data_IF_696255253368
#
_entry.id   IF_696255253368
#
_cell.length_a   1.000
_cell.length_b   1.000
_cell.length_c   1.000
_cell.angle_alpha   90.00
_cell.angle_beta   90.00
_cell.angle_gamma   90.00
#
_symmetry.space_group_name_H-M   'P 1'
#
loop_
_entity.id
_entity.type
_entity.pdbx_description
1 polymer ?
#
# COMPACT_ATOMS: atom_id res chain seq x y z
N UNK A 1 -27.16 35.36 -7.95
CA UNK A 1 -26.20 35.21 -8.90
C UNK A 1 -25.47 34.00 -9.35
N UNK A 2 -25.94 33.10 -10.16
CA UNK A 2 -25.07 31.94 -10.21
C UNK A 2 -23.93 32.38 -11.02
N UNK A 3 -22.53 31.72 -10.49
CA UNK A 3 -21.52 31.59 -10.87
C UNK A 3 -21.23 31.46 -12.50
N UNK A 4 -21.10 32.02 -13.57
CA UNK A 4 -21.16 31.99 -14.89
C UNK A 4 -19.80 30.95 -15.56
N UNK A 5 -20.60 29.59 -15.53
CA UNK A 5 -19.87 28.18 -15.37
C UNK A 5 -18.32 28.52 -17.29
N UNK A 6 -17.96 28.85 -16.43
CA UNK A 6 -16.49 29.03 -17.62
C UNK A 6 -16.92 27.85 -18.76
N UNK A 7 -16.93 27.60 -20.20
CA UNK A 7 -16.73 26.55 -20.45
C UNK A 7 -15.71 25.49 -20.65
N UNK A 8 -15.32 24.48 -20.52
CA UNK A 8 -14.04 23.67 -20.54
C UNK A 8 -13.36 23.67 -21.64
N UNK A 9 -11.97 23.77 -21.43
CA UNK A 9 -11.19 23.88 -22.63
C UNK A 9 -11.06 22.36 -22.57
N UNK A 10 -10.56 22.22 -24.20
CA UNK A 10 -10.27 20.98 -24.83
C UNK A 10 -9.25 19.84 -23.86
N UNK A 11 -8.29 20.26 -23.44
CA UNK A 11 -7.56 19.92 -22.49
C UNK A 11 -7.59 19.14 -21.21
N UNK A 12 -8.95 20.32 -20.47
CA UNK A 12 -9.71 20.34 -19.13
C UNK A 12 -11.03 18.87 -19.46
N UNK A 13 -11.39 18.61 -20.40
CA UNK A 13 -11.94 17.51 -20.80
C UNK A 13 -11.23 16.05 -20.76
N UNK A 14 -10.61 16.07 -21.62
CA UNK A 14 -9.28 15.33 -21.39
C UNK A 14 -8.77 14.74 -20.12
N UNK A 15 -8.42 15.84 -19.28
CA UNK A 15 -7.66 15.73 -17.93
C UNK A 15 -8.79 14.98 -17.23
N UNK A 16 -10.02 15.48 -17.32
CA UNK A 16 -11.04 14.65 -16.73
C UNK A 16 -11.32 13.14 -16.99
N UNK A 17 -11.42 13.05 -18.05
CA UNK A 17 -11.78 12.02 -19.11
C UNK A 17 -10.17 10.68 -18.62
N UNK A 18 -8.88 11.19 -18.38
CA UNK A 18 -8.27 10.58 -18.03
C UNK A 18 -8.33 10.11 -16.70
N UNK A 19 -8.24 11.14 -16.16
CA UNK A 19 -8.90 10.89 -14.39
C UNK A 19 -9.92 9.69 -14.09
N UNK A 20 -11.30 9.86 -14.64
CA UNK A 20 -12.29 8.89 -14.65
C UNK A 20 -11.89 7.18 -15.10
N UNK A 21 -10.84 7.29 -15.81
CA UNK A 21 -10.55 5.98 -16.39
C UNK A 21 -9.20 5.66 -15.99
N UNK A 22 -8.89 6.40 -14.96
CA UNK A 22 -7.13 5.92 -14.52
C UNK A 22 -7.18 4.33 -13.82
N UNK A 23 -8.40 3.67 -14.09
CA UNK A 23 -8.38 2.02 -13.92
C UNK A 23 -7.69 1.27 -14.96
N UNK A 24 -7.50 1.72 -15.94
CA UNK A 24 -7.63 1.17 -17.45
C UNK A 24 -6.31 1.63 -18.53
N UNK A 25 -5.47 2.75 -16.99
CA UNK A 25 -4.20 3.12 -17.55
C UNK A 25 -2.98 2.29 -16.71
N UNK A 26 -2.16 1.75 -17.90
CA UNK A 26 -1.14 0.81 -17.60
C UNK A 26 0.21 1.34 -17.68
N UNK A 27 0.34 1.70 -18.96
CA UNK A 27 1.79 2.63 -19.42
C UNK A 27 1.66 4.08 -19.36
N UNK A 28 2.28 4.84 -19.16
CA UNK A 28 2.21 6.38 -18.96
C UNK A 28 3.74 6.60 -19.71
N UNK A 29 4.29 5.66 -20.59
CA UNK A 29 5.54 5.96 -21.62
C UNK A 29 5.50 6.85 -22.61
N UNK A 30 6.06 7.97 -23.15
CA UNK A 30 5.97 9.23 -23.66
C UNK A 30 5.05 10.03 -23.53
N UNK A 31 4.51 10.19 -22.15
CA UNK A 31 3.91 11.53 -21.87
C UNK A 31 4.89 12.44 -21.13
N UNK A 32 4.18 13.59 -21.71
CA UNK A 32 4.94 14.99 -20.88
C UNK A 32 4.84 15.19 -19.13
N UNK A 33 5.81 15.26 -18.49
CA UNK A 33 5.57 15.15 -17.18
C UNK A 33 4.88 16.11 -16.44
N UNK A 34 4.39 17.06 -17.36
CA UNK A 34 3.30 18.20 -16.97
C UNK A 34 2.15 17.63 -16.73
N UNK A 35 1.87 16.74 -17.57
CA UNK A 35 0.70 16.13 -17.67
C UNK A 35 0.48 14.79 -16.60
N UNK A 36 1.52 14.32 -16.52
CA UNK A 36 1.56 13.22 -15.33
C UNK A 36 1.40 14.00 -13.98
N UNK A 37 2.17 15.41 -13.68
CA UNK A 37 1.87 15.82 -12.43
C UNK A 37 0.53 16.08 -12.12
N UNK A 38 -0.60 16.32 -13.22
CA UNK A 38 -1.99 16.97 -12.66
C UNK A 38 -3.20 15.35 -13.14
N UNK A 39 -2.24 13.91 -13.16
CA UNK A 39 -3.32 13.40 -13.62
C UNK A 39 -2.71 11.90 -12.37
N UNK A 40 -1.66 11.91 -11.88
CA UNK A 40 -1.04 10.61 -11.36
C UNK A 40 -1.30 10.97 -9.56
N UNK A 41 -1.65 12.31 -8.95
CA UNK A 41 -2.54 12.37 -8.11
C UNK A 41 -3.49 12.35 -7.88
N UNK A 42 -4.11 12.05 -8.87
CA UNK A 42 -5.39 11.08 -8.40
C UNK A 42 -5.62 9.60 -8.25
N UNK A 43 -4.29 9.02 -8.16
CA UNK A 43 -4.57 7.63 -8.71
C UNK A 43 -4.77 6.93 -6.88
N UNK A 44 -4.68 5.65 -7.10
CA UNK A 44 -5.02 5.25 -5.66
C UNK A 44 -3.87 4.17 -5.51
N UNK A 45 -3.60 3.97 -4.22
CA UNK A 45 -2.01 2.90 -3.92
C UNK A 45 -1.67 2.07 -5.21
N UNK A 46 -3.21 1.45 -5.64
CA UNK A 46 -2.95 -0.02 -6.26
C UNK A 46 -2.80 0.78 -8.14
N UNK A 47 -3.46 1.66 -7.86
CA UNK A 47 -2.73 2.20 -9.27
C UNK A 47 -2.19 2.85 -9.73
N UNK A 48 -1.29 3.45 -8.99
CA UNK A 48 0.30 4.10 -9.04
C UNK A 48 0.86 3.04 -8.90
N UNK A 49 1.01 2.20 -8.17
CA UNK A 49 1.88 0.81 -8.10
C UNK A 49 1.72 0.30 -9.36
N UNK A 50 0.58 -0.04 -9.82
CA UNK A 50 0.33 -0.81 -11.50
C UNK A 50 1.06 -0.17 -12.75
N UNK A 51 0.80 1.62 -12.56
CA UNK A 51 1.60 2.34 -13.41
C UNK A 51 3.04 2.32 -13.61
N UNK A 52 3.13 2.38 -12.46
CA UNK A 52 5.06 2.44 -12.03
C UNK A 52 5.59 0.85 -12.32
N UNK A 53 4.41 -0.45 -12.35
CA UNK A 53 5.18 -1.57 -12.79
C UNK A 53 5.41 -1.48 -14.86
N UNK A 54 4.27 -1.24 -14.73
CA UNK A 54 4.14 -1.24 -16.33
C UNK A 54 4.91 -0.08 -17.32
N UNK A 55 5.36 0.85 -16.32
CA UNK A 55 6.29 2.00 -17.14
C UNK A 55 7.56 2.14 -16.76
N UNK A 56 8.09 1.76 -18.17
CA UNK A 56 9.83 2.12 -18.36
C UNK A 56 10.22 3.85 -17.59
N UNK A 57 9.53 4.58 -17.96
CA UNK A 57 10.36 5.55 -17.75
C UNK A 57 10.41 6.29 -16.47
N UNK A 58 11.06 7.00 -15.77
CA UNK A 58 11.63 7.70 -14.75
C UNK A 58 10.52 8.61 -14.18
N UNK A 59 9.63 7.83 -13.29
CA UNK A 59 8.57 8.69 -12.86
C UNK A 59 8.96 9.27 -11.29
N UNK A 60 9.64 9.36 -10.47
CA UNK A 60 10.53 9.47 -9.24
C UNK A 60 10.03 11.25 -8.90
N UNK A 61 10.22 11.90 -9.95
CA UNK A 61 9.93 13.35 -10.01
C UNK A 61 8.74 13.99 -9.97
N UNK A 62 7.62 12.94 -9.64
CA UNK A 62 6.00 12.88 -9.83
C UNK A 62 5.53 11.99 -8.64
N UNK A 63 5.85 10.52 -8.56
CA UNK A 63 5.50 9.78 -7.72
C UNK A 63 6.19 9.51 -5.99
N UNK A 64 7.54 10.20 -6.21
CA UNK A 64 8.08 10.11 -4.71
C UNK A 64 6.94 10.63 -4.14
N UNK A 65 6.52 12.09 -3.84
CA UNK A 65 5.75 12.73 -3.39
C UNK A 65 4.51 12.34 -3.39
N UNK A 66 3.63 11.29 -3.92
CA UNK A 66 2.78 10.67 -3.60
C UNK A 66 3.06 9.35 -2.99
N UNK A 67 3.81 8.25 -2.93
CA UNK A 67 4.52 7.32 -2.22
C UNK A 67 4.45 8.11 -1.09
N UNK A 68 4.96 9.36 -0.39
CA UNK A 68 5.13 9.89 0.92
C UNK A 68 3.53 10.16 1.25
N UNK A 69 2.98 10.47 0.74
CA UNK A 69 1.42 10.79 0.96
C UNK A 69 0.27 9.53 1.31
N UNK A 70 0.94 8.31 0.77
CA UNK A 70 0.37 6.88 0.91
C UNK A 70 1.22 6.58 2.07
N UNK A 71 2.43 6.59 2.51
CA UNK A 71 2.91 6.02 3.44
C UNK A 71 2.50 6.80 4.88
N UNK A 72 2.34 8.29 4.75
CA UNK A 72 1.36 8.69 6.07
C UNK A 72 -0.05 8.40 6.19
N UNK A 73 -0.70 7.76 5.04
CA UNK A 73 -2.31 7.16 5.07
C UNK A 73 -2.25 6.01 5.95
N UNK A 74 -1.35 5.22 5.03
CA UNK A 74 -1.30 3.74 5.80
C UNK A 74 -0.79 3.41 7.38
N UNK A 75 0.13 4.63 7.50
CA UNK A 75 1.24 3.98 8.49
C UNK A 75 1.08 5.34 9.80
N UNK A 76 0.34 6.45 9.20
CA UNK A 76 0.01 7.76 10.43
C UNK A 76 1.37 8.80 10.10
N UNK A 77 1.38 9.88 10.14
CA UNK A 77 2.14 10.77 10.83
C UNK A 77 3.27 10.64 11.73
N UNK A 78 3.31 9.92 12.74
CA UNK A 78 4.43 9.06 13.78
C UNK A 78 5.18 8.24 13.07
N UNK A 79 5.02 7.88 12.11
CA UNK A 79 5.53 6.77 11.40
C UNK A 79 6.33 7.87 10.25
N UNK A 80 5.85 8.29 9.83
CA UNK A 80 6.44 9.04 8.23
C UNK A 80 7.40 10.26 9.20
N UNK A 81 7.13 10.58 10.66
CA UNK A 81 8.11 11.85 10.78
C UNK A 81 9.60 11.08 11.68
N UNK A 82 9.20 9.66 12.17
CA UNK A 82 10.06 8.56 12.56
C UNK A 82 11.26 8.21 11.25
N UNK A 83 10.84 7.87 9.92
CA UNK A 83 11.30 8.04 8.55
C UNK A 83 12.48 9.34 8.05
N UNK A 84 11.50 10.29 8.20
CA UNK A 84 12.32 11.11 7.99
C UNK A 84 13.24 11.80 8.95
N UNK A 85 13.18 11.67 10.37
CA UNK A 85 14.29 11.82 11.29
C UNK A 85 15.44 10.71 11.16
N UNK A 86 15.08 9.59 10.71
CA UNK A 86 16.27 8.64 10.32
C UNK A 86 17.15 9.04 8.90
N UNK A 87 16.47 9.79 8.06
CA UNK A 87 17.06 10.01 7.02
C UNK A 87 17.53 11.04 7.10
N UNK A 88 17.26 12.33 7.86
CA UNK A 88 18.25 13.00 8.00
C UNK A 88 19.16 12.81 9.35
N UNK A 89 19.44 12.09 10.25
CA UNK A 89 20.62 11.52 11.04
C UNK A 89 21.23 10.62 10.42
N UNK A 90 21.20 9.93 9.49
CA UNK A 90 22.03 9.28 8.32
C UNK A 90 22.55 9.88 7.46
N UNK A 91 21.82 11.22 6.74
CA UNK A 91 22.58 11.59 5.79
C UNK A 91 21.77 11.27 4.04
N UNK A 92 21.02 10.19 4.37
CA UNK A 92 20.97 9.14 3.11
C UNK A 92 19.52 9.71 2.84
N UNK A 93 19.12 10.41 1.69
CA UNK A 93 17.81 10.30 1.25
C UNK A 93 17.42 9.21 0.54
N UNK A 94 16.01 8.16 0.92
CA UNK A 94 15.66 7.29 0.60
C UNK A 94 14.34 7.36 -0.45
N UNK A 95 13.79 6.83 -1.27
CA UNK A 95 12.11 6.98 -1.66
C UNK A 95 11.38 6.10 -1.14
N UNK A 96 10.80 7.16 -1.00
CA UNK A 96 9.43 6.98 -0.23
C UNK A 96 8.75 5.43 -0.62
N UNK A 97 8.89 4.72 -1.63
CA UNK A 97 8.38 4.45 -2.63
C UNK A 97 8.83 2.45 -1.46
N UNK A 98 10.37 2.95 -1.65
CA UNK A 98 11.20 1.77 -0.92
C UNK A 98 10.77 1.52 0.49
N UNK A 99 10.55 2.38 1.12
CA UNK A 99 10.11 2.63 2.45
C UNK A 99 8.59 1.96 2.66
N UNK A 100 7.92 2.13 2.25
CA UNK A 100 6.28 1.94 1.75
C UNK A 100 6.62 0.23 1.78
N UNK A 101 7.49 -0.24 0.50
CA UNK A 101 7.54 -1.31 0.44
C UNK A 101 7.78 -2.52 1.84
N UNK A 102 9.31 -1.85 2.29
CA UNK A 102 9.79 -2.42 3.55
C UNK A 102 8.99 -2.51 4.35
N UNK A 103 8.49 -1.65 4.82
CA UNK A 103 7.44 -1.56 6.30
C UNK A 103 6.27 -2.32 6.01
N UNK A 104 5.05 -2.21 4.72
CA UNK A 104 4.19 -3.37 4.48
C UNK A 104 4.81 -4.78 4.71
N UNK A 105 6.22 -5.07 4.34
CA UNK A 105 6.97 -6.56 3.99
C UNK A 105 6.71 -7.02 5.81
N UNK A 106 7.26 -6.06 6.32
CA UNK A 106 7.44 -6.02 7.87
C UNK A 106 6.40 -6.42 8.70
N UNK A 107 5.14 -5.69 8.39
CA UNK A 107 3.74 -6.26 8.82
C UNK A 107 3.15 -7.58 8.61
N UNK A 108 3.56 -7.45 7.26
CA UNK A 108 2.88 -8.99 6.80
C UNK A 108 3.84 -10.37 7.20
N UNK A 109 4.57 -10.04 7.78
CA UNK A 109 5.85 -10.84 8.70
C UNK A 109 5.47 -11.15 9.85
N UNK A 110 4.98 -9.70 10.96
CA UNK A 110 4.87 -9.65 12.08
C UNK A 110 2.89 -10.45 12.08
N UNK A 111 1.98 -10.19 11.25
CA UNK A 111 0.95 -10.88 11.23
C UNK A 111 0.65 -12.35 10.92
N UNK A 112 1.99 -12.76 10.25
CA UNK A 112 2.05 -14.23 9.56
C UNK A 112 2.42 -15.11 10.41
N UNK A 113 4.00 -14.54 12.01
CA UNK A 113 3.82 -14.80 12.64
C UNK A 113 3.03 -15.19 14.08
N UNK A 114 2.10 -14.27 14.27
CA UNK A 114 1.13 -13.76 15.03
C UNK A 114 0.06 -15.40 14.96
N UNK A 115 -0.48 -15.39 13.38
CA UNK A 115 -1.45 -16.17 13.02
C UNK A 115 -0.80 -17.63 13.40
N UNK A 116 0.11 -17.95 12.31
CA UNK A 116 0.84 -19.29 13.08
C UNK A 116 0.86 -19.33 14.60
N UNK A 117 1.42 -18.71 15.44
CA UNK A 117 0.92 -19.06 16.75
C UNK A 117 -0.03 -18.77 17.82
N UNK A 118 -1.03 -18.55 17.33
CA UNK A 118 -2.45 -18.72 17.22
C UNK A 118 -2.69 -19.81 16.90
N UNK A 119 -2.62 -20.34 15.39
CA UNK A 119 -2.88 -21.88 15.13
C UNK A 119 -2.24 -22.94 15.64
N UNK A 120 -1.02 -22.99 15.87
CA UNK A 120 -0.41 -23.58 16.87
C UNK A 120 -0.58 -23.94 18.79
N UNK A 121 -1.40 -22.57 19.21
CA UNK A 121 -2.09 -23.19 20.27
C UNK A 121 -3.24 -23.85 20.56
N UNK A 122 -4.17 -23.70 19.70
CA UNK A 122 -5.18 -24.14 18.95
C UNK A 122 -4.84 -25.61 18.54
N UNK A 123 -4.40 -26.09 17.93
CA UNK A 123 -3.60 -27.72 17.41
C UNK A 123 -3.04 -28.23 18.88
N UNK A 124 -2.50 -27.25 19.75
CA UNK A 124 -2.12 -27.97 21.14
C UNK A 124 -3.32 -28.27 22.10
N UNK A 125 -4.48 -27.24 22.05
CA UNK A 125 -5.13 -27.51 23.13
C UNK A 125 -6.51 -28.62 22.79
N UNK A 126 -6.63 -28.61 21.02
CA UNK A 126 -7.36 -29.89 20.66
C UNK A 126 -6.82 -31.51 20.79
N UNK A 127 -5.32 -31.19 20.39
CA UNK A 127 -4.98 -32.56 20.65
C UNK A 127 -4.53 -32.91 22.33
N UNK A 128 -4.20 -32.29 22.89
CA UNK A 128 -4.96 -32.25 24.43
C UNK A 128 -6.26 -32.39 25.00
N UNK A 129 -7.16 -32.27 24.60
CA UNK A 129 -8.45 -32.52 24.91
C UNK A 129 -8.78 -33.58 24.17
N UNK A 130 -8.16 -34.52 22.98
CA UNK A 130 -8.27 -35.63 22.09
C UNK A 130 -7.41 -37.13 23.40
N UNK A 131 -6.39 -36.73 23.60
CA UNK A 131 -5.50 -37.46 24.24
C UNK A 131 -6.83 -37.20 25.68
N UNK A 132 -6.74 -36.31 26.57
CA UNK A 132 -7.57 -36.29 27.72
C UNK A 132 -9.18 -37.57 27.20
N UNK A 133 -10.08 -36.94 26.65
CA UNK A 133 -11.00 -38.07 25.85
C UNK A 133 -10.50 -39.78 25.55
N UNK A 134 -9.43 -39.77 25.23
CA UNK A 134 -8.84 -41.48 24.94
C UNK A 134 -8.62 -42.12 26.27
N UNK A 135 -8.00 -41.41 27.45
CA UNK A 135 -7.80 -42.02 28.76
C UNK A 135 -8.98 -42.43 28.97
N UNK A 136 -10.44 -41.51 29.02
CA UNK A 136 -11.62 -41.43 30.15
C UNK A 136 -12.10 -42.83 30.05
N UNK A 137 -12.17 -43.06 28.19
CA UNK A 137 -12.77 -44.12 27.86
C UNK A 137 -11.75 -45.44 28.34
N UNK A 138 -10.72 -45.15 27.98
CA UNK A 138 -9.64 -46.58 28.21
C UNK A 138 -9.48 -46.81 30.06
N UNK A 139 -9.78 -45.72 31.12
CA UNK A 139 -10.62 -46.18 32.53
C UNK A 139 -11.54 -47.12 33.07
N UNK A 140 -12.30 -46.25 31.85
CA UNK A 140 -13.84 -47.45 31.75
C UNK A 140 -14.52 -48.63 31.27
N UNK A 141 -12.89 -49.56 31.27
CA UNK A 141 -13.36 -50.77 30.26
C UNK A 141 -12.21 -51.64 31.24
N UNK A 142 -12.05 -51.09 32.49
CA UNK A 142 -12.17 -51.56 33.67
C UNK A 142 -12.21 -51.85 34.76
#
# INVERSE_FOLDING_TARGET
>A
MEPERKPLSLLELCFRSAVDNLRYMNSVDNLEMGLLKRILPHCTLEQLTHIESCTEMDLTGVTDVLWKRFFQREFGEADMNVAIKRMKESGVRYKWKKLFEEKTEKQKQVEQRMSAGLRNKYEAANAGTQYAGINLVCMKLF
#
